data_IF_011610546700
#
_entry.id   IF_011610546700
#
_cell.length_a   1.000
_cell.length_b   1.000
_cell.length_c   1.000
_cell.angle_alpha   90.00
_cell.angle_beta   90.00
_cell.angle_gamma   90.00
#
_symmetry.space_group_name_H-M   'P 1'
#
loop_
_entity.id
_entity.type
_entity.pdbx_description
1 polymer ?
#
# COMPACT_ATOMS: atom_id res chain seq x y z
N UNK A 1 -6.49 17.34 -0.67
CA UNK A 1 -5.62 16.53 -0.60
C UNK A 1 -5.87 14.78 -0.20
N UNK A 2 -5.61 13.86 -1.09
CA UNK A 2 -6.37 12.79 -0.87
C UNK A 2 -5.13 11.66 0.59
N UNK A 3 -5.43 11.62 1.49
CA UNK A 3 -4.50 11.13 2.56
C UNK A 3 -5.22 9.87 3.62
N UNK A 4 -3.69 8.82 3.92
CA UNK A 4 -4.64 8.02 4.54
C UNK A 4 -3.31 7.55 5.90
N UNK A 5 -3.29 6.84 6.79
CA UNK A 5 -2.41 6.26 7.82
C UNK A 5 -2.18 4.81 7.22
N UNK A 6 -0.95 4.55 6.88
CA UNK A 6 -0.42 3.37 6.66
C UNK A 6 1.04 2.84 7.76
N UNK A 7 1.14 1.86 7.81
CA UNK A 7 2.42 1.08 8.19
C UNK A 7 3.16 0.10 7.07
N UNK A 8 4.33 0.71 6.55
CA UNK A 8 5.26 0.22 5.58
C UNK A 8 5.28 -1.36 5.80
N UNK A 9 5.43 -2.32 4.99
CA UNK A 9 5.60 -3.32 4.93
C UNK A 9 7.06 -3.83 5.24
N UNK A 10 7.35 -4.58 6.28
CA UNK A 10 8.44 -4.53 6.60
C UNK A 10 9.59 -5.21 5.16
N UNK A 11 10.50 -4.74 4.99
CA UNK A 11 11.63 -4.99 4.09
C UNK A 11 11.64 -6.60 3.68
N UNK A 12 11.74 -7.45 4.12
CA UNK A 12 12.06 -8.97 4.93
C UNK A 12 11.32 -9.75 3.92
N UNK A 13 9.87 -8.70 4.12
CA UNK A 13 8.14 -9.49 3.84
C UNK A 13 8.21 -8.90 2.15
N UNK A 14 8.95 -8.01 1.47
CA UNK A 14 8.66 -7.65 0.26
C UNK A 14 8.67 -8.97 -0.71
N UNK A 15 10.06 -9.99 -0.44
CA UNK A 15 10.48 -11.01 -1.22
C UNK A 15 9.35 -11.76 -1.06
N UNK A 16 8.92 -12.36 -0.61
CA UNK A 16 7.93 -13.71 -0.07
C UNK A 16 6.51 -13.01 -0.67
N UNK A 17 5.60 -11.86 -0.46
CA UNK A 17 4.76 -11.28 -1.00
C UNK A 17 5.16 -11.18 -2.64
N UNK A 18 5.66 -10.76 -2.90
CA UNK A 18 6.25 -10.43 -4.88
C UNK A 18 6.39 -12.08 -5.38
N UNK A 19 7.10 -13.04 -4.71
CA UNK A 19 6.86 -14.51 -4.80
C UNK A 19 5.57 -15.00 -4.84
N UNK A 20 4.47 -14.79 -4.24
CA UNK A 20 3.13 -15.17 -4.01
C UNK A 20 2.02 -14.44 -5.13
N UNK A 21 2.75 -13.27 -5.40
CA UNK A 21 2.03 -12.79 -6.89
C UNK A 21 2.88 -13.02 -7.34
N UNK A 22 3.78 -13.91 -7.80
CA UNK A 22 4.07 -14.34 -9.15
C UNK A 22 3.24 -15.63 -9.69
N UNK A 23 2.97 -16.51 -8.50
CA UNK A 23 2.63 -17.79 -8.49
C UNK A 23 1.04 -17.44 -9.02
N UNK A 24 0.34 -16.36 -9.29
CA UNK A 24 -0.56 -16.43 -9.89
C UNK A 24 -1.02 -15.93 -10.88
N UNK A 25 -1.35 -16.93 -11.96
CA UNK A 25 -0.98 -16.68 -13.48
C UNK A 25 -2.48 -16.66 -13.83
N UNK A 26 -3.49 -16.68 -13.44
CA UNK A 26 -4.88 -16.87 -14.04
C UNK A 26 -5.66 -14.76 -13.66
N UNK A 27 -5.74 -14.84 -14.72
CA UNK A 27 -6.60 -13.69 -14.83
C UNK A 27 -6.00 -12.18 -15.07
N UNK A 28 -6.55 -11.08 -15.34
CA UNK A 28 -5.71 -9.92 -16.01
C UNK A 28 -5.81 -9.05 -14.14
N UNK A 29 -4.67 -9.45 -13.58
CA UNK A 29 -4.37 -8.83 -12.78
C UNK A 29 -3.32 -7.57 -12.83
N UNK A 30 -3.44 -6.57 -12.15
CA UNK A 30 -2.21 -5.40 -11.86
C UNK A 30 -2.15 -5.52 -10.64
N UNK A 31 -0.77 -5.96 -10.22
CA UNK A 31 -0.84 -6.29 -8.78
C UNK A 31 0.52 -4.84 -8.37
N UNK A 32 0.22 -4.76 -7.11
CA UNK A 32 0.83 -3.59 -6.37
C UNK A 32 2.68 -3.60 -6.63
N UNK A 33 3.08 -2.86 -6.74
CA UNK A 33 4.55 -2.49 -6.87
C UNK A 33 4.91 -2.23 -5.51
N UNK A 34 6.08 -2.65 -5.55
CA UNK A 34 6.99 -3.17 -4.20
C UNK A 34 7.10 -2.00 -3.52
N UNK A 35 7.45 -0.80 -4.08
CA UNK A 35 7.64 0.55 -3.16
C UNK A 35 6.22 0.90 -2.75
N UNK A 36 5.18 0.77 -3.18
CA UNK A 36 3.49 0.94 -2.59
C UNK A 36 3.32 -0.46 -1.69
N UNK A 37 3.79 -1.09 -1.14
CA UNK A 37 2.97 -2.57 -0.51
C UNK A 37 3.08 -1.67 1.25
N UNK A 38 1.84 -1.82 1.43
CA UNK A 38 1.74 -1.30 2.92
C UNK A 38 0.52 -1.85 3.20
N UNK A 39 0.30 -1.89 4.90
CA UNK A 39 -0.92 -2.01 5.65
C UNK A 39 -1.51 0.10 5.66
N UNK A 40 -2.79 -0.38 5.04
CA UNK A 40 -3.50 1.03 5.51
C UNK A 40 -4.57 0.68 6.92
N UNK A 41 -3.75 1.96 7.75
CA UNK A 41 -4.73 1.52 9.43
C UNK A 41 -6.12 2.69 9.03
N UNK A 42 -6.10 3.93 8.73
CA UNK A 42 -7.56 4.77 8.15
C UNK A 42 -7.33 5.38 6.92
N UNK A 43 -7.98 5.22 6.17
CA UNK A 43 -8.39 6.36 5.16
C UNK A 43 -9.17 7.84 5.85
N UNK A 44 -8.38 8.72 5.57
CA UNK A 44 -8.69 9.44 5.60
C UNK A 44 -9.74 10.83 4.71
N UNK A 45 -9.39 10.37 3.39
CA UNK A 45 -10.34 11.16 2.50
C UNK A 45 -9.57 12.26 1.59
N UNK A 46 -10.71 13.19 1.62
CA UNK A 46 -9.74 14.32 1.36
C UNK A 46 -9.64 15.44 2.19
N UNK A 47 -8.37 15.39 2.75
CA UNK A 47 -8.13 16.79 3.89
C UNK A 47 -7.52 17.58 3.48
N UNK A 48 -7.59 19.14 3.87
CA UNK A 48 -7.34 20.28 3.97
C UNK A 48 -5.66 20.59 4.37
N UNK A 49 -4.89 21.36 3.95
CA UNK A 49 -3.59 21.51 4.53
C UNK A 49 -3.54 22.07 5.78
N UNK A 50 -4.63 22.46 6.23
CA UNK A 50 -4.46 23.09 7.80
C UNK A 50 -4.86 21.96 8.58
N UNK A 51 -5.70 20.79 8.28
CA UNK A 51 -5.84 19.43 9.38
C UNK A 51 -4.89 18.56 9.11
N UNK A 52 -4.48 19.10 8.23
CA UNK A 52 -2.83 17.93 8.14
C UNK A 52 -1.29 18.85 9.16
N UNK A 53 -1.46 19.80 9.28
CA UNK A 53 -0.18 20.22 10.22
C UNK A 53 -1.40 20.76 11.20
N UNK A 54 -2.58 20.53 12.21
CA UNK A 54 -2.97 20.30 13.82
C UNK A 54 -2.38 19.03 14.03
#
# INVERSE_FOLDING_TARGET
MRSFVAVDLSEDLIPPVVDVQSQISEGKIKFVEPENLHFTLKFLGEITEQKAKD
#
